data_IF_831871185102
#
_entry.id   IF_831871185102
#
_cell.length_a   1.000
_cell.length_b   1.000
_cell.length_c   1.000
_cell.angle_alpha   90.00
_cell.angle_beta   90.00
_cell.angle_gamma   90.00
#
_symmetry.space_group_name_H-M   'P 1'
#
loop_
_entity.id
_entity.type
_entity.pdbx_description
1 polymer ?
#
# COMPACT_ATOMS: atom_id res chain seq x y z
N UNK A 1 2.28 8.00 -13.10
CA UNK A 1 2.94 7.29 -13.81
C UNK A 1 3.14 8.06 -15.18
N UNK A 2 4.45 7.56 -15.29
CA UNK A 2 4.70 8.20 -16.64
C UNK A 2 4.52 7.26 -18.15
N UNK A 3 3.85 8.45 -19.18
CA UNK A 3 3.68 7.69 -20.43
C UNK A 3 4.05 8.90 -21.39
N UNK A 4 5.06 8.43 -22.22
CA UNK A 4 5.71 9.86 -22.84
C UNK A 4 6.33 9.07 -24.05
N UNK A 5 5.98 7.83 -24.29
CA UNK A 5 6.33 6.99 -25.21
C UNK A 5 7.91 6.38 -25.24
N UNK A 6 8.21 6.58 -24.28
CA UNK A 6 9.11 5.53 -23.64
C UNK A 6 9.10 3.87 -23.66
N UNK A 7 10.26 3.20 -23.65
CA UNK A 7 10.36 1.65 -23.69
C UNK A 7 10.03 1.12 -22.37
N UNK A 8 10.07 2.02 -21.70
CA UNK A 8 9.45 1.88 -19.65
C UNK A 8 8.20 2.27 -19.30
N UNK A 9 7.34 2.61 -20.41
CA UNK A 9 6.18 3.77 -20.19
C UNK A 9 5.52 3.07 -20.20
N UNK A 10 4.92 2.09 -18.61
CA UNK A 10 4.11 1.45 -18.65
C UNK A 10 3.14 1.87 -17.67
N UNK A 11 1.48 1.95 -17.87
CA UNK A 11 0.40 2.19 -16.66
C UNK A 11 0.13 1.31 -16.02
N UNK A 12 0.64 1.26 -14.58
CA UNK A 12 0.82 -0.33 -14.20
C UNK A 12 0.33 -0.45 -12.43
N UNK A 13 0.69 -1.19 -11.71
CA UNK A 13 0.95 -0.97 -10.05
C UNK A 13 1.85 0.12 -9.44
N UNK A 14 1.15 0.71 -8.58
CA UNK A 14 1.52 1.26 -7.71
C UNK A 14 1.26 0.76 -6.39
N UNK A 15 2.40 -0.54 -5.78
CA UNK A 15 1.86 -0.79 -4.34
C UNK A 15 2.32 -0.31 -3.72
N UNK A 16 1.84 -0.05 -2.39
CA UNK A 16 2.10 0.45 -1.60
C UNK A 16 2.36 -0.53 -0.03
N UNK A 17 3.27 -0.42 0.91
CA UNK A 17 3.54 -1.11 1.93
C UNK A 17 3.74 -0.17 2.98
N UNK A 18 2.98 -0.25 4.27
CA UNK A 18 3.79 0.60 5.28
C UNK A 18 3.26 -0.43 6.43
N UNK A 19 3.97 -0.14 7.53
CA UNK A 19 4.11 -0.90 8.89
C UNK A 19 4.53 -2.13 8.94
N UNK A 20 5.38 -2.03 7.26
CA UNK A 20 6.04 -3.41 7.16
C UNK A 20 7.29 -4.16 8.33
N UNK A 21 7.10 -5.39 8.94
CA UNK A 21 8.13 -6.21 9.34
C UNK A 21 8.16 -7.24 9.03
N UNK A 22 9.09 -8.24 9.32
CA UNK A 22 9.84 -9.54 8.98
C UNK A 22 9.56 -10.28 10.25
N UNK A 23 8.62 -10.79 10.83
CA UNK A 23 8.01 -11.75 11.79
C UNK A 23 9.35 -12.74 11.88
N UNK A 24 10.36 -13.11 10.76
CA UNK A 24 11.10 -13.75 11.29
C UNK A 24 12.31 -13.06 11.90
N UNK A 25 12.48 -11.96 11.58
CA UNK A 25 13.89 -11.01 11.58
C UNK A 25 13.04 -9.36 12.32
N UNK A 26 12.71 -9.23 13.22
CA UNK A 26 11.72 -8.56 14.01
C UNK A 26 12.86 -6.59 14.02
N UNK A 27 13.50 -7.25 14.26
CA UNK A 27 14.95 -5.94 14.15
C UNK A 27 15.26 -5.27 12.98
N UNK A 28 15.18 -6.46 11.64
CA UNK A 28 15.55 -6.21 10.81
C UNK A 28 15.26 -6.80 8.95
N UNK A 29 14.14 -5.86 8.67
CA UNK A 29 13.27 -6.28 7.73
C UNK A 29 14.15 -6.82 6.13
N UNK A 30 15.78 -6.00 6.14
CA UNK A 30 16.69 -6.37 4.87
C UNK A 30 17.27 -7.98 5.15
N UNK A 31 17.18 -8.46 6.48
CA UNK A 31 17.76 -9.91 6.44
C UNK A 31 16.96 -10.60 4.88
N UNK A 32 15.84 -10.83 5.14
CA UNK A 32 15.49 -11.61 4.03
C UNK A 32 15.29 -11.14 2.58
N UNK A 33 16.49 -10.25 2.45
CA UNK A 33 16.34 -9.12 0.92
C UNK A 33 16.60 -9.93 -0.19
N UNK A 34 17.64 -10.69 -0.42
CA UNK A 34 18.08 -11.41 -1.12
C UNK A 34 17.24 -12.52 -1.26
N UNK A 35 16.46 -13.22 -0.31
CA UNK A 35 15.69 -14.16 -0.28
C UNK A 35 14.13 -13.61 -1.60
N UNK A 36 13.92 -12.23 -0.74
CA UNK A 36 12.66 -11.95 -1.29
C UNK A 36 12.85 -11.11 -2.65
N UNK A 37 14.16 -10.73 -3.40
CA UNK A 37 14.35 -10.26 -4.27
C UNK A 37 13.23 -9.86 -5.49
N UNK A 38 12.12 -9.00 -5.02
CA UNK A 38 10.94 -8.69 -5.63
C UNK A 38 10.13 -9.23 -6.23
N UNK A 39 10.05 -10.64 -5.62
CA UNK A 39 9.23 -11.57 -6.01
C UNK A 39 7.98 -11.24 -5.08
N UNK A 40 6.63 -10.92 -5.75
CA UNK A 40 5.74 -10.48 -4.83
C UNK A 40 5.06 -11.56 -3.30
N UNK A 41 5.16 -12.76 -4.12
CA UNK A 41 4.76 -14.00 -3.63
C UNK A 41 5.91 -13.86 -2.17
N UNK A 42 6.96 -13.71 -1.93
CA UNK A 42 7.67 -13.47 -0.89
C UNK A 42 7.42 -12.45 0.11
N UNK A 43 6.78 -11.48 -0.33
CA UNK A 43 6.55 -10.45 0.39
C UNK A 43 5.57 -11.20 2.07
N UNK A 44 4.49 -12.28 1.58
CA UNK A 44 3.08 -12.82 1.95
C UNK A 44 3.60 -13.28 3.38
N UNK A 45 4.93 -13.56 3.82
CA UNK A 45 5.09 -13.55 5.15
C UNK A 45 5.32 -12.17 5.74
N UNK A 46 5.34 -11.51 5.59
CA UNK A 46 5.44 -10.22 6.23
C UNK A 46 4.24 -9.63 6.97
N UNK A 47 4.57 -9.18 8.16
CA UNK A 47 3.47 -8.30 9.10
C UNK A 47 3.51 -6.72 8.45
N UNK A 48 2.35 -6.43 6.88
CA UNK A 48 1.99 -5.44 7.03
C UNK A 48 0.75 -4.77 6.24
N UNK A 49 0.69 -3.58 5.88
CA UNK A 49 -0.44 -3.01 4.86
C UNK A 49 -0.37 -3.19 3.91
N UNK A 50 -0.77 -3.55 3.26
CA UNK A 50 -0.85 -3.13 1.69
C UNK A 50 -1.94 -2.81 0.54
N UNK A 51 -1.58 -1.67 -0.19
CA UNK A 51 -2.44 -1.69 -1.48
C UNK A 51 -1.47 -1.73 -2.76
N UNK A 52 -2.45 -2.60 -3.51
CA UNK A 52 -2.52 -2.49 -5.14
C UNK A 52 -2.90 -1.80 -5.79
N UNK A 53 -2.76 -0.84 -6.03
CA UNK A 53 -2.95 0.73 -6.53
C UNK A 53 -3.50 0.54 -7.91
N UNK A 54 -3.91 0.07 -8.95
CA UNK A 54 -3.87 -0.31 -10.39
C UNK A 54 -3.27 -1.32 -10.85
N UNK A 55 -3.16 -2.63 -9.83
CA UNK A 55 -2.27 -3.44 -9.92
C UNK A 55 -3.30 -4.07 -11.09
N UNK A 56 -2.88 -5.31 -11.17
CA UNK A 56 -3.15 -6.48 -12.39
C UNK A 56 -3.28 -5.49 -13.71
N UNK A 57 -2.30 -4.95 -14.75
CA UNK A 57 -2.15 -3.95 -15.33
C UNK A 57 -3.39 -3.15 -15.49
N UNK A 58 -3.52 -2.24 -14.37
CA UNK A 58 -4.04 -1.27 -13.95
C UNK A 58 -5.30 -1.66 -14.19
N UNK A 59 -6.13 -2.46 -13.81
CA UNK A 59 -7.40 -3.29 -14.03
C UNK A 59 -7.91 -3.04 -12.53
N UNK A 60 -7.32 -3.29 -11.11
CA UNK A 60 -7.43 -3.48 -9.98
C UNK A 60 -6.98 -2.75 -8.69
N UNK A 61 -8.05 -2.62 -7.97
CA UNK A 61 -6.83 -1.56 -6.62
C UNK A 61 -7.45 -2.27 -5.61
N UNK A 62 -6.80 -2.47 -4.12
CA UNK A 62 -6.54 -3.70 -3.87
C UNK A 62 -5.98 -3.28 -2.16
N UNK A 63 -6.94 -3.59 -0.98
CA UNK A 63 -6.52 -3.63 0.19
C UNK A 63 -6.04 -4.69 0.76
N UNK A 64 -5.04 -5.30 1.39
CA UNK A 64 -4.48 -6.07 2.10
C UNK A 64 -3.86 -5.98 3.42
N UNK A 65 -4.10 -6.76 4.52
CA UNK A 65 -3.38 -6.85 5.83
C UNK A 65 -2.95 -8.25 5.73
N UNK A 66 -1.29 -8.10 6.28
CA UNK A 66 -1.05 -9.72 5.86
C UNK A 66 -0.36 -10.01 7.42
N UNK A 67 0.03 -10.70 7.97
CA UNK A 67 -0.69 -11.66 7.30
C UNK A 67 -2.34 -11.57 8.03
N UNK A 68 -3.31 -12.31 7.00
CA UNK A 68 -4.65 -12.09 6.47
C UNK A 68 -5.37 -12.48 8.09
N UNK A 69 -6.15 -12.09 8.75
CA UNK A 69 -7.06 -12.20 9.82
C UNK A 69 -7.52 -14.18 9.05
N UNK A 70 -7.55 -14.51 10.37
CA UNK A 70 -7.82 -15.98 10.15
C UNK A 70 -9.58 -15.95 9.59
N UNK A 71 -10.51 -15.56 10.13
CA UNK A 71 -11.94 -14.85 10.14
C UNK A 71 -12.24 -13.98 9.11
N UNK A 72 -11.36 -13.58 8.32
CA UNK A 72 -11.46 -13.18 6.81
C UNK A 72 -11.95 -13.81 5.66
N UNK A 73 -13.36 -14.14 6.10
CA UNK A 73 -13.95 -15.19 5.27
C UNK A 73 -14.55 -15.20 3.87
N UNK A 74 -14.12 -13.67 3.36
CA UNK A 74 -13.76 -13.83 2.13
C UNK A 74 -13.03 -12.04 2.19
N UNK A 75 -11.70 -11.91 1.17
CA UNK A 75 -11.75 -10.57 0.39
C UNK A 75 -13.26 -9.96 0.41
N UNK A 76 -13.51 -8.94 1.57
CA UNK A 76 -14.82 -8.10 1.17
C UNK A 76 -14.34 -7.41 -0.16
N UNK A 77 -15.33 -7.12 -1.09
CA UNK A 77 -15.68 -6.36 -2.06
C UNK A 77 -14.89 -5.48 -2.27
N UNK A 78 -15.68 -4.46 -0.81
CA UNK A 78 -15.18 -3.53 -0.34
C UNK A 78 -13.37 -2.99 -0.61
N UNK A 79 -12.39 -4.41 -0.59
CA UNK A 79 -10.91 -3.82 -0.48
C UNK A 79 -10.83 -4.26 -2.07
N UNK A 80 -11.80 -4.84 -2.89
CA UNK A 80 -11.47 -5.06 -3.92
C UNK A 80 -12.26 -4.26 -5.45
N UNK A 81 -11.53 -3.28 -5.61
CA UNK A 81 -12.15 -2.32 -6.70
C UNK A 81 -11.89 -2.94 -7.84
N UNK A 82 -12.76 -2.76 -8.90
CA UNK A 82 -12.35 -2.68 -10.11
C UNK A 82 -12.49 -1.59 -11.29
N UNK A 83 -13.43 -0.54 -10.64
CA UNK A 83 -14.10 0.45 -11.13
C UNK A 83 -12.77 1.28 -11.93
N UNK A 84 -12.86 1.79 -13.28
CA UNK A 84 -11.79 2.70 -13.64
C UNK A 84 -11.14 3.80 -13.07
N UNK A 85 -12.49 4.62 -12.02
CA UNK A 85 -12.14 5.77 -11.55
C UNK A 85 -10.99 5.47 -9.87
N UNK A 86 -10.92 4.33 -10.28
CA UNK A 86 -10.10 3.69 -8.80
C UNK A 86 -8.65 2.95 -9.50
N UNK A 87 -8.34 3.74 -10.81
CA UNK A 87 -6.90 3.41 -11.74
C UNK A 87 -6.40 4.76 -11.87
N UNK A 88 -4.94 4.19 -12.13
CA UNK A 88 -3.87 5.10 -12.58
C UNK A 88 -4.39 5.62 -13.73
N UNK A 89 -4.36 7.09 -14.19
CA UNK A 89 -4.20 7.43 -15.25
C UNK A 89 -2.92 8.22 -15.29
N UNK A 90 -2.50 8.19 -17.41
CA UNK A 90 -1.59 8.44 -17.59
C UNK A 90 -0.93 10.04 -16.96
N UNK A 91 -0.15 10.25 -16.94
CA UNK A 91 0.82 11.53 -16.88
C UNK A 91 0.00 12.29 -15.62
N UNK A 92 -0.63 11.97 -14.83
CA UNK A 92 -1.70 12.49 -13.43
C UNK A 92 -0.60 12.44 -12.24
N UNK A 93 -0.40 13.44 -11.64
CA UNK A 93 0.28 13.83 -10.29
C UNK A 93 -0.77 13.25 -9.56
N UNK A 94 -0.29 12.60 -8.69
CA UNK A 94 -1.88 11.63 -7.31
C UNK A 94 -0.77 11.97 -6.11
N UNK A 95 -1.73 12.98 -5.28
CA UNK A 95 -1.16 12.32 -3.65
C UNK A 95 -1.80 11.50 -3.32
N UNK A 96 -0.86 10.36 -2.77
CA UNK A 96 -1.01 9.18 -2.54
C UNK A 96 -1.16 9.67 -0.79
N UNK A 97 -2.04 9.26 0.36
CA UNK A 97 -1.59 8.97 1.84
C UNK A 97 -1.87 8.12 2.48
N UNK A 98 -1.04 7.37 3.26
CA UNK A 98 -1.27 5.99 3.79
C UNK A 98 -1.11 6.37 5.66
N UNK A 99 -2.97 6.53 5.67
CA UNK A 99 -2.94 7.09 7.50
C UNK A 99 -2.79 5.14 8.19
N UNK A 100 -1.96 5.43 9.37
CA UNK A 100 -2.20 4.23 10.89
C UNK A 100 -2.56 5.18 11.80
N UNK A 101 -3.65 5.12 11.99
CA UNK A 101 -3.97 5.79 13.53
C UNK A 101 -4.71 4.83 14.45
N UNK A 102 -4.18 4.80 15.30
CA UNK A 102 -4.78 3.87 16.45
C UNK A 102 -5.33 2.24 15.99
N UNK A 103 -6.26 2.37 16.04
CA UNK A 103 -7.24 0.68 15.34
C UNK A 103 -7.49 1.44 13.32
N UNK A 104 -7.18 2.66 13.41
CA UNK A 104 -7.88 3.37 11.82
C UNK A 104 -6.80 3.00 10.84
N UNK A 105 -6.86 2.32 9.82
CA UNK A 105 -5.59 2.36 8.61
C UNK A 105 -6.49 2.14 7.09
N UNK A 106 -5.98 3.57 6.86
CA UNK A 106 -6.75 4.14 5.71
C UNK A 106 -5.83 3.97 4.62
N UNK A 107 -5.70 4.27 3.56
CA UNK A 107 -5.41 4.88 2.06
C UNK A 107 -6.30 5.64 0.78
N UNK A 108 -5.74 6.83 1.26
CA UNK A 108 -6.49 7.85 0.40
C UNK A 108 -5.68 8.23 -0.78
N UNK A 109 -6.55 9.15 -2.13
CA UNK A 109 -6.17 9.32 -3.06
C UNK A 109 -6.28 10.27 -3.34
N UNK A 110 -5.57 11.53 -3.75
CA UNK A 110 -5.90 13.17 -3.92
C UNK A 110 -7.05 13.39 -2.80
N UNK A 111 -7.39 12.90 -1.26
CA UNK A 111 -8.19 13.46 -0.31
C UNK A 111 -9.31 12.42 -0.45
N UNK A 112 -9.13 11.60 -1.59
CA UNK A 112 -10.43 10.87 -1.97
C UNK A 112 -9.95 9.41 -0.73
N UNK A 113 -10.98 9.33 0.49
CA UNK A 113 -11.11 8.09 1.24
C UNK A 113 -11.13 6.58 0.28
N UNK A 114 -10.41 6.22 -0.09
CA UNK A 114 -10.42 5.00 -1.06
C UNK A 114 -10.59 3.68 -0.36
N UNK A 115 -9.71 3.52 1.03
CA UNK A 115 -10.27 2.68 1.96
C UNK A 115 -9.83 3.03 3.06
N UNK A 116 -10.77 2.38 4.19
CA UNK A 116 -11.08 2.11 5.82
C UNK A 116 -10.98 0.96 6.32
N UNK A 117 -10.32 0.50 6.81
CA UNK A 117 -10.37 -1.03 7.57
C UNK A 117 -9.62 -0.48 9.39
N UNK A 118 -10.89 -1.39 9.89
CA UNK A 118 -10.24 -1.15 11.60
C UNK A 118 -9.84 -2.62 11.88
N UNK A 119 -8.74 -1.96 12.13
CA UNK A 119 -7.97 -3.72 12.22
C UNK A 119 -7.76 -3.54 14.46
N UNK A 120 -8.85 -4.91 14.57
CA UNK A 120 -8.54 -5.22 16.18
C UNK A 120 -7.19 -5.08 16.63
N UNK A 121 -6.09 -5.15 16.28
CA UNK A 121 -4.46 -5.77 16.29
C UNK A 121 -3.97 -4.64 15.41
N UNK A 122 -3.73 -3.54 15.16
CA UNK A 122 -2.63 -2.85 14.17
C UNK A 122 -1.51 -2.66 14.70
N UNK A 123 -0.67 -2.98 13.31
CA UNK A 123 0.35 -2.62 13.53
C UNK A 123 1.11 -0.91 14.15
N UNK A 124 1.74 -1.31 14.89
CA UNK A 124 2.14 0.36 15.00
C UNK A 124 3.46 0.85 15.15
N UNK A 125 4.41 0.02 14.11
CA UNK A 125 5.88 0.51 13.75
C UNK A 125 5.93 -0.46 12.73
N UNK A 126 6.91 0.15 11.89
CA UNK A 126 7.68 -0.86 11.22
C UNK A 126 7.90 -0.14 9.84
N UNK A 127 8.66 -0.80 8.44
CA UNK A 127 9.23 -0.12 7.47
C UNK A 127 7.92 0.75 6.65
N UNK A 128 8.08 2.02 5.50
CA UNK A 128 7.46 1.79 4.56
C UNK A 128 7.78 1.35 3.20
N UNK A 129 7.54 1.04 1.91
CA UNK A 129 7.94 0.42 0.90
C UNK A 129 7.21 0.89 -0.10
N UNK A 130 7.60 1.25 -1.71
CA UNK A 130 6.94 1.06 -2.71
C UNK A 130 7.82 0.02 -3.34
N UNK A 131 6.69 -0.89 -4.50
CA UNK A 131 6.74 -1.91 -4.86
C UNK A 131 6.75 -1.65 -6.66
N UNK A 132 7.33 -2.06 -7.72
CA UNK A 132 6.25 -1.68 -8.81
C UNK A 132 7.24 -2.43 -9.68
N UNK A 133 6.14 -3.03 -10.73
CA UNK A 133 6.80 -4.03 -11.75
C UNK A 133 6.78 -3.37 -12.85
N UNK A 134 7.55 -3.64 -13.77
CA UNK A 134 8.09 -2.94 -15.06
C UNK A 134 7.18 -1.65 -15.29
N UNK A 135 7.53 -0.72 -14.57
CA UNK A 135 7.04 0.52 -14.74
C UNK A 135 7.93 1.70 -14.26
N UNK A 136 7.24 2.51 -15.07
CA UNK A 136 8.09 4.25 -15.28
C UNK A 136 7.17 5.11 -14.48
N UNK A 137 8.27 5.43 -12.94
CA UNK A 137 7.11 6.30 -12.16
C UNK A 137 8.11 7.08 -11.39
N UNK A 138 7.66 8.61 -10.68
CA UNK A 138 8.00 9.45 -10.40
C UNK A 138 7.74 9.85 -9.24
N UNK A 139 8.44 9.91 -7.99
CA UNK A 139 8.13 9.78 -6.64
C UNK A 139 8.54 11.17 -6.48
N UNK A 140 7.83 12.02 -5.54
CA UNK A 140 8.15 13.42 -4.94
C UNK A 140 7.37 13.62 -3.85
N UNK A 141 8.02 14.47 -3.32
CA UNK A 141 6.96 15.17 -1.80
C UNK A 141 7.17 14.10 -1.23
N UNK A 142 7.64 13.07 -0.22
CA UNK A 142 7.54 12.56 0.39
C UNK A 142 8.15 12.85 1.79
N UNK A 143 7.04 12.33 2.47
CA UNK A 143 6.89 12.59 3.96
C UNK A 143 6.40 11.80 4.67
N UNK A 144 6.57 11.76 6.42
CA UNK A 144 6.30 11.00 7.78
C UNK A 144 6.45 11.76 8.27
N UNK A 145 4.82 12.17 8.87
CA UNK A 145 4.48 13.10 9.94
C UNK A 145 4.09 12.06 10.80
N UNK A 146 3.69 12.39 12.27
CA UNK A 146 3.19 11.91 13.49
C UNK A 146 1.51 12.46 13.48
N UNK A 147 0.72 11.59 13.44
CA UNK A 147 -0.91 12.39 13.49
C UNK A 147 -0.62 12.85 14.90
N UNK A 148 -1.12 14.37 14.77
CA UNK A 148 -1.65 14.58 16.09
C UNK A 148 -3.24 14.18 15.94
N UNK A 149 -3.02 13.26 17.48
CA UNK A 149 -4.27 13.20 18.28
C UNK A 149 -4.99 14.16 18.69
N UNK A 150 -6.12 14.59 18.32
CA UNK A 150 -7.47 15.19 18.07
C UNK A 150 -7.63 15.22 19.95
N UNK A 151 -6.91 16.46 20.08
CA UNK A 151 -7.34 16.28 21.66
C UNK A 151 -8.79 16.50 21.99
N UNK A 152 -9.54 15.31 22.84
CA UNK A 152 -10.80 15.38 23.38
C UNK A 152 -10.88 16.93 23.67
N UNK A 153 -11.93 17.85 23.24
CA UNK A 153 -12.05 19.18 23.57
C UNK A 153 -13.51 19.15 24.92
N UNK A 154 -12.40 18.82 26.13
CA UNK A 154 -13.04 19.13 27.45
C UNK A 154 -14.28 20.06 27.22
#
# INVERSE_FOLDING_TARGET
MVQKGGPNDRISDLNCFWMASDPKNPEDLFVGSKERSGNFKKYDPLKTYYVGYGANENATTRFRRYPRPRDDKALKSEYDLSDTKYMNVPNKTLKIELVADGKKIQFLRDGELIFTYDDPEPYREGWFGFRTTRSHIRFDNFKVTRIQSGGEKK
#
